data_IF_938650639572
#
_entry.id   IF_938650639572
#
_cell.length_a   1.000
_cell.length_b   1.000
_cell.length_c   1.000
_cell.angle_alpha   90.00
_cell.angle_beta   90.00
_cell.angle_gamma   90.00
#
_symmetry.space_group_name_H-M   'P 1'
#
loop_
_entity.id
_entity.type
_entity.pdbx_description
1 polymer ?
#
# COMPACT_ATOMS: atom_id res chain seq x y z
N UNK A 1 29.87 -10.59 -6.99
CA UNK A 1 28.32 -10.50 -6.71
C UNK A 1 28.37 -11.10 -5.44
N UNK A 2 27.11 -10.94 -4.25
CA UNK A 2 26.76 -11.33 -3.45
C UNK A 2 25.08 -11.55 -2.89
N UNK A 3 24.83 -12.50 -2.56
CA UNK A 3 23.48 -12.72 -2.19
C UNK A 3 23.48 -13.34 -0.69
N UNK A 4 22.24 -12.17 -0.15
CA UNK A 4 21.87 -12.89 1.43
C UNK A 4 20.18 -13.05 0.84
N UNK A 5 19.68 -13.93 1.77
CA UNK A 5 18.53 -14.13 2.39
C UNK A 5 17.95 -15.00 3.05
N UNK A 6 17.28 -14.51 3.95
CA UNK A 6 16.76 -14.79 5.19
C UNK A 6 15.37 -14.85 5.26
N UNK A 7 14.60 -16.31 5.88
CA UNK A 7 13.53 -16.19 6.09
C UNK A 7 13.05 -16.73 7.27
N UNK A 8 12.20 -16.04 8.30
CA UNK A 8 12.02 -16.07 9.70
C UNK A 8 10.71 -17.48 9.47
N UNK A 9 10.60 -18.46 10.59
CA UNK A 9 9.29 -19.70 10.49
C UNK A 9 8.71 -19.47 11.76
N UNK A 10 7.91 -18.85 12.68
CA UNK A 10 6.83 -19.33 14.23
C UNK A 10 7.02 -20.47 13.66
N UNK A 11 7.15 -21.23 14.89
CA UNK A 11 6.83 -22.52 15.17
C UNK A 11 5.60 -22.35 16.47
N UNK A 12 6.20 -21.88 16.96
CA UNK A 12 5.19 -21.52 17.89
C UNK A 12 5.27 -20.16 18.44
N UNK A 13 4.17 -19.72 19.73
CA UNK A 13 3.99 -18.22 19.96
C UNK A 13 5.68 -18.00 20.78
N UNK A 14 6.17 -18.91 20.99
CA UNK A 14 7.02 -18.25 21.55
C UNK A 14 8.63 -19.23 20.68
N UNK A 15 8.54 -19.65 20.24
CA UNK A 15 9.79 -20.10 19.08
C UNK A 15 9.76 -19.91 17.78
N UNK A 16 11.02 -19.65 17.02
CA UNK A 16 11.01 -18.93 16.04
C UNK A 16 12.26 -19.73 15.22
N UNK A 17 12.33 -20.24 14.16
CA UNK A 17 13.59 -20.44 13.25
C UNK A 17 13.45 -19.82 12.41
N UNK A 18 14.66 -19.00 12.31
CA UNK A 18 15.78 -18.79 11.12
C UNK A 18 16.23 -18.78 10.33
N UNK A 19 15.94 -18.65 9.22
CA UNK A 19 17.09 -19.91 8.17
C UNK A 19 17.74 -18.53 7.26
N UNK A 20 19.02 -18.43 7.32
CA UNK A 20 19.59 -17.05 6.64
C UNK A 20 20.66 -17.85 5.32
N UNK A 21 20.88 -17.58 4.68
CA UNK A 21 21.79 -18.04 3.52
C UNK A 21 22.44 -16.57 2.88
N UNK A 22 23.74 -16.66 2.94
CA UNK A 22 25.07 -15.55 2.03
C UNK A 22 25.75 -16.63 1.05
N UNK A 23 25.22 -16.05 -0.06
CA UNK A 23 26.41 -16.31 -0.82
C UNK A 23 27.06 -15.74 -1.54
N UNK A 24 28.38 -15.41 -1.87
CA UNK A 24 29.61 -14.73 -2.07
C UNK A 24 29.93 -15.83 -3.08
N UNK A 25 30.69 -14.96 -4.75
CA UNK A 25 31.30 -15.42 -5.41
C UNK A 25 31.93 -16.80 -5.41
N UNK A 26 33.00 -16.63 -3.82
CA UNK A 26 33.88 -17.78 -4.33
C UNK A 26 33.30 -18.35 -2.94
N UNK A 27 32.81 -18.32 -2.20
CA UNK A 27 31.97 -18.93 -0.85
C UNK A 27 31.05 -18.79 -0.22
N UNK A 28 30.25 -20.13 -0.01
CA UNK A 28 28.49 -19.49 0.81
C UNK A 28 28.23 -20.42 2.00
N UNK A 29 27.44 -19.33 2.99
CA UNK A 29 27.80 -20.00 4.15
C UNK A 29 25.91 -19.80 4.61
N UNK A 30 25.37 -21.41 4.87
CA UNK A 30 24.20 -21.35 5.46
C UNK A 30 24.44 -21.18 7.11
N UNK A 31 23.32 -20.31 7.30
CA UNK A 31 22.99 -20.42 9.11
C UNK A 31 21.73 -20.51 9.05
N UNK A 32 21.44 -21.23 10.29
CA UNK A 32 19.92 -22.08 11.04
C UNK A 32 20.02 -21.80 12.46
N UNK A 33 19.51 -20.89 12.68
CA UNK A 33 18.89 -20.36 13.90
C UNK A 33 17.69 -20.68 14.44
N UNK A 34 17.91 -21.31 16.02
CA UNK A 34 16.80 -20.91 16.21
C UNK A 34 16.47 -20.18 17.70
N UNK A 35 15.58 -19.33 17.88
CA UNK A 35 15.22 -18.21 18.77
C UNK A 35 14.00 -18.83 19.82
N UNK A 36 14.50 -18.98 21.30
CA UNK A 36 12.70 -18.89 22.25
C UNK A 36 12.80 -17.94 23.11
N UNK A 37 11.45 -17.68 23.18
CA UNK A 37 11.13 -16.03 24.09
C UNK A 37 10.91 -16.71 25.78
N UNK A 38 11.77 -16.17 26.22
CA UNK A 38 11.59 -17.52 27.82
C UNK A 38 10.85 -16.33 29.00
N UNK A 39 10.82 -14.92 28.48
CA UNK A 39 10.05 -14.15 29.38
C UNK A 39 9.66 -13.48 28.47
N UNK A 40 8.70 -11.81 28.64
CA UNK A 40 8.30 -10.57 28.04
C UNK A 40 9.55 -10.23 27.83
N UNK A 41 10.27 -10.33 28.59
CA UNK A 41 11.93 -9.04 28.47
C UNK A 41 12.87 -9.85 28.31
N UNK A 42 12.82 -11.14 27.94
CA UNK A 42 14.04 -11.97 27.58
C UNK A 42 13.71 -13.08 26.27
N UNK A 43 14.78 -13.58 25.63
CA UNK A 43 14.90 -14.46 24.75
C UNK A 43 16.56 -14.96 24.63
N UNK A 44 16.51 -16.50 23.98
CA UNK A 44 17.57 -16.63 23.93
C UNK A 44 17.69 -17.20 22.42
N UNK A 45 18.70 -17.40 21.39
CA UNK A 45 19.00 -17.53 20.35
C UNK A 45 20.42 -18.39 20.22
N UNK A 46 20.10 -19.34 19.91
CA UNK A 46 21.13 -20.60 19.40
C UNK A 46 21.38 -20.24 17.70
N UNK A 47 22.72 -20.26 17.14
CA UNK A 47 22.77 -19.87 15.32
C UNK A 47 23.93 -20.99 15.42
N UNK A 48 23.84 -21.31 14.60
CA UNK A 48 24.77 -22.63 13.55
C UNK A 48 24.89 -22.56 12.31
N UNK A 49 26.00 -22.07 11.92
CA UNK A 49 26.21 -21.91 10.70
C UNK A 49 27.34 -22.52 9.59
N UNK A 50 27.34 -22.70 8.77
CA UNK A 50 28.29 -23.97 7.86
C UNK A 50 28.51 -23.24 6.53
N UNK A 51 29.72 -23.40 6.12
CA UNK A 51 30.10 -23.15 5.09
C UNK A 51 31.36 -22.84 4.76
N UNK A 52 32.33 -21.48 5.58
CA UNK A 52 33.05 -21.09 5.40
C UNK A 52 33.58 -21.16 6.86
N UNK A 53 33.33 -22.59 7.09
CA UNK A 53 33.77 -22.78 8.43
C UNK A 53 32.92 -23.23 9.27
N UNK A 54 32.89 -23.81 10.38
CA UNK A 54 31.65 -24.29 11.37
C UNK A 54 31.73 -23.28 12.39
N UNK A 55 30.46 -22.08 12.52
CA UNK A 55 30.41 -21.26 13.39
C UNK A 55 29.18 -21.82 14.77
N UNK A 56 29.36 -21.83 15.65
CA UNK A 56 28.62 -22.61 16.73
C UNK A 56 28.08 -21.48 17.84
N UNK A 57 27.10 -20.54 17.64
CA UNK A 57 27.05 -19.26 18.86
C UNK A 57 25.68 -19.61 19.63
N UNK A 58 25.33 -18.80 20.75
CA UNK A 58 24.74 -18.88 21.71
C UNK A 58 24.62 -17.12 22.06
N UNK A 59 23.35 -16.86 21.94
CA UNK A 59 23.18 -14.93 22.16
C UNK A 59 21.73 -15.23 22.96
N UNK A 60 21.76 -14.02 24.38
CA UNK A 60 21.05 -14.27 25.57
C UNK A 60 20.87 -12.95 25.14
N UNK A 61 19.39 -12.05 25.31
CA UNK A 61 18.70 -11.08 25.26
C UNK A 61 18.22 -10.80 26.41
N UNK A 62 17.88 -9.84 27.50
CA UNK A 62 17.51 -9.27 28.51
C UNK A 62 17.31 -7.74 29.09
N UNK A 63 16.13 -7.20 28.63
CA UNK A 63 15.88 -6.44 29.38
C UNK A 63 15.49 -6.37 30.91
N UNK A 64 16.74 -5.48 31.17
CA UNK A 64 17.33 -5.25 32.79
C UNK A 64 16.49 -4.10 33.39
N UNK A 65 16.40 -3.37 32.80
CA UNK A 65 15.81 -2.06 32.90
C UNK A 65 14.73 -1.67 31.70
N UNK A 66 13.43 -0.60 31.87
CA UNK A 66 12.92 -0.18 30.51
C UNK A 66 13.66 0.26 29.75
N UNK A 67 14.75 0.92 30.11
CA UNK A 67 15.47 1.83 29.49
C UNK A 67 17.02 1.22 28.97
N UNK A 68 17.18 -0.30 29.75
CA UNK A 68 18.31 -0.17 29.76
C UNK A 68 18.05 -1.84 29.26
N UNK A 69 18.81 -2.63 28.25
CA UNK A 69 18.48 -3.72 27.79
C UNK A 69 20.17 -3.84 27.58
N UNK A 70 20.28 -5.35 27.98
CA UNK A 70 21.42 -6.56 27.76
C UNK A 70 21.57 -7.64 26.90
N UNK A 71 22.56 -7.99 26.00
CA UNK A 71 22.93 -8.96 25.25
C UNK A 71 24.51 -9.37 25.51
N UNK A 72 24.09 -10.34 25.46
CA UNK A 72 25.89 -11.44 25.45
C UNK A 72 25.52 -12.55 24.62
N UNK A 73 26.56 -12.52 24.06
CA UNK A 73 27.12 -13.36 23.01
C UNK A 73 27.97 -14.30 23.10
N UNK A 74 28.15 -15.61 23.19
CA UNK A 74 29.38 -16.36 22.87
C UNK A 74 29.09 -17.06 21.37
N UNK A 75 30.75 -17.47 21.11
CA UNK A 75 30.59 -18.70 19.84
C UNK A 75 31.93 -18.70 19.63
N UNK A 76 31.62 -20.17 18.71
CA UNK A 76 32.83 -20.63 18.51
C UNK A 76 33.16 -21.29 16.97
N UNK A 77 34.05 -20.75 16.48
CA UNK A 77 35.03 -20.40 15.21
C UNK A 77 35.58 -21.10 14.69
N UNK A 78 35.24 -22.22 13.83
CA UNK A 78 36.61 -22.91 13.55
C UNK A 78 37.40 -22.19 12.31
N UNK A 79 38.79 -22.13 12.49
CA UNK A 79 39.69 -21.91 11.66
C UNK A 79 39.70 -22.60 10.75
N UNK A 80 40.34 -22.49 9.60
CA UNK A 80 41.06 -23.79 8.48
C UNK A 80 42.33 -24.23 9.37
N UNK A 81 42.70 -24.71 10.32
CA UNK A 81 43.55 -25.06 11.34
C UNK A 81 42.87 -26.11 11.79
N UNK A 82 41.04 -26.97 12.14
CA UNK A 82 40.78 -27.39 12.71
C UNK A 82 40.74 -26.91 14.64
N UNK A 83 41.03 -26.05 14.63
CA UNK A 83 41.17 -25.50 16.35
C UNK A 83 39.79 -23.95 16.05
N UNK A 84 38.81 -24.96 17.56
CA UNK A 84 37.52 -23.85 17.50
C UNK A 84 38.42 -22.71 18.70
N UNK A 85 38.01 -21.93 17.92
CA UNK A 85 38.18 -20.29 18.50
C UNK A 85 37.19 -20.06 19.59
N UNK A 86 37.23 -19.54 20.91
CA UNK A 86 35.91 -19.14 21.68
C UNK A 86 35.95 -17.33 21.32
N UNK A 87 34.81 -16.54 21.21
CA UNK A 87 34.65 -15.19 21.19
C UNK A 87 33.33 -15.02 21.88
N UNK A 88 33.48 -13.91 22.70
CA UNK A 88 32.76 -13.76 23.67
C UNK A 88 32.38 -11.83 22.94
N UNK A 89 30.86 -11.34 23.29
CA UNK A 89 30.59 -10.23 23.28
C UNK A 89 29.36 -9.89 24.10
N UNK A 90 29.55 -8.91 24.49
CA UNK A 90 29.01 -7.81 25.53
C UNK A 90 28.66 -6.70 24.96
N UNK A 91 26.72 -7.04 25.03
CA UNK A 91 26.77 -5.36 24.16
C UNK A 91 25.59 -5.01 25.66
N UNK A 92 26.25 -3.78 26.07
CA UNK A 92 25.24 -2.78 27.12
C UNK A 92 24.60 -1.85 26.36
N UNK A 93 22.90 -1.74 26.17
CA UNK A 93 22.26 -0.42 25.47
C UNK A 93 21.36 0.19 25.92
N UNK A 94 21.68 1.37 26.21
CA UNK A 94 20.21 2.33 27.53
C UNK A 94 19.46 3.35 26.05
N UNK A 95 18.36 3.62 26.75
CA UNK A 95 17.92 4.82 25.61
C UNK A 95 18.41 5.79 26.88
N UNK A 96 19.11 6.78 26.07
CA UNK A 96 19.46 8.41 26.81
C UNK A 96 18.23 9.46 26.95
N UNK A 97 17.39 9.08 25.35
CA UNK A 97 16.17 10.20 25.76
C UNK A 97 15.10 9.58 24.80
N UNK A 98 14.05 9.92 24.11
CA UNK A 98 13.32 9.48 23.57
C UNK A 98 13.72 9.16 22.21
N UNK A 99 14.66 10.23 21.71
CA UNK A 99 15.40 10.11 20.13
C UNK A 99 16.62 9.37 20.20
N UNK A 100 17.47 9.43 20.81
CA UNK A 100 19.00 8.83 21.46
C UNK A 100 19.17 7.60 22.24
N UNK A 101 19.78 6.52 21.70
CA UNK A 101 20.06 5.39 22.62
C UNK A 101 21.70 5.47 22.44
N UNK A 102 22.52 5.19 23.56
CA UNK A 102 23.74 4.81 23.76
C UNK A 102 24.02 3.02 23.51
N UNK A 103 25.03 2.75 23.30
CA UNK A 103 25.49 1.49 23.34
C UNK A 103 27.13 1.47 23.53
N UNK A 104 27.18 0.74 24.52
CA UNK A 104 28.72 -0.22 25.06
C UNK A 104 29.10 -1.68 24.21
N UNK A 105 29.80 -2.31 23.98
CA UNK A 105 30.24 -3.34 23.30
C UNK A 105 31.26 -3.50 23.69
N UNK A 106 30.96 -4.37 24.26
CA UNK A 106 32.82 -5.22 24.47
C UNK A 106 32.77 -6.49 24.24
N UNK A 107 33.23 -6.71 22.98
CA UNK A 107 33.96 -7.93 22.18
C UNK A 107 35.51 -8.28 22.46
N UNK A 108 35.93 -9.25 22.47
CA UNK A 108 37.06 -10.21 21.99
C UNK A 108 37.14 -11.62 21.78
N UNK A 109 38.21 -12.30 22.02
CA UNK A 109 38.91 -13.61 22.42
C UNK A 109 38.83 -13.94 24.20
N UNK A 110 37.93 -14.68 24.29
CA UNK A 110 37.67 -15.10 25.96
C UNK A 110 39.62 -15.58 26.16
N UNK A 111 40.10 -16.38 25.76
CA UNK A 111 41.62 -17.00 25.90
C UNK A 111 41.95 -15.38 25.88
N UNK A 112 42.25 -14.02 25.56
CA UNK A 112 43.13 -13.07 25.47
C UNK A 112 42.75 -11.88 25.74
N UNK A 113 43.11 -11.05 26.17
CA UNK A 113 42.70 -9.49 26.69
C UNK A 113 43.77 -8.97 25.75
N UNK A 114 44.69 -9.14 24.78
CA UNK A 114 45.31 -8.50 23.87
C UNK A 114 44.23 -8.23 22.47
N UNK A 115 43.06 -9.18 22.60
CA UNK A 115 42.62 -9.03 21.56
C UNK A 115 41.03 -8.83 22.25
N UNK A 116 40.75 -8.12 22.96
CA UNK A 116 39.68 -7.44 23.20
C UNK A 116 39.62 -5.78 22.64
N UNK A 117 37.95 -5.56 22.42
CA UNK A 117 37.76 -4.39 21.79
C UNK A 117 37.25 -3.44 22.67
N UNK A 118 36.71 -2.36 22.69
CA UNK A 118 35.33 -1.88 23.34
C UNK A 118 35.05 -0.83 22.53
N UNK A 119 33.84 -1.06 22.20
CA UNK A 119 32.77 0.19 21.06
C UNK A 119 32.06 0.70 22.41
N UNK A 120 32.09 2.33 22.32
CA UNK A 120 30.77 3.00 22.31
C UNK A 120 30.20 3.24 20.94
N UNK A 121 28.92 3.15 21.09
CA UNK A 121 27.80 3.62 20.01
C UNK A 121 26.92 4.81 20.72
N UNK A 122 26.89 6.03 19.92
CA UNK A 122 25.57 6.72 19.93
C UNK A 122 25.01 6.92 18.89
N UNK A 123 23.49 6.57 19.00
CA UNK A 123 22.50 6.52 17.31
C UNK A 123 21.78 7.63 17.98
N UNK A 124 20.99 8.87 17.22
CA UNK A 124 20.06 9.52 17.67
C UNK A 124 19.13 9.54 15.98
N UNK A 125 18.03 8.76 16.25
CA UNK A 125 17.19 8.72 15.23
C UNK A 125 16.02 9.64 15.45
N UNK A 126 15.49 10.52 14.52
CA UNK A 126 14.74 11.48 14.37
C UNK A 126 13.79 10.95 12.47
N UNK A 127 12.57 11.66 12.46
CA UNK A 127 11.65 11.46 11.72
C UNK A 127 12.36 11.30 10.15
N UNK A 128 13.21 12.73 10.39
CA UNK A 128 14.29 13.24 9.11
C UNK A 128 15.53 12.81 8.87
N UNK A 129 16.48 12.31 9.81
CA UNK A 129 18.02 12.43 10.42
C UNK A 129 17.89 11.54 10.92
N UNK A 130 19.22 10.40 10.63
CA UNK A 130 19.73 9.22 11.29
C UNK A 130 21.07 9.40 11.44
N UNK A 131 21.52 9.76 12.62
CA UNK A 131 23.08 9.62 13.14
C UNK A 131 23.52 8.98 13.79
N UNK A 132 24.43 8.18 13.33
CA UNK A 132 25.32 7.41 14.23
C UNK A 132 27.08 7.52 14.23
N UNK A 133 27.20 8.01 15.63
CA UNK A 133 28.50 8.01 16.03
C UNK A 133 28.98 6.76 16.75
N UNK A 134 30.03 6.01 16.07
CA UNK A 134 30.61 5.11 16.98
C UNK A 134 32.19 4.65 16.66
N UNK A 135 32.69 4.71 18.50
CA UNK A 135 34.13 4.99 17.88
C UNK A 135 34.49 3.61 19.22
N UNK A 136 35.63 2.82 18.09
CA UNK A 136 36.09 1.56 18.63
C UNK A 136 37.36 1.73 19.39
N UNK A 137 37.85 1.21 20.10
CA UNK A 137 39.38 1.11 21.06
C UNK A 137 39.41 -0.36 20.91
N UNK A 138 40.91 -0.31 21.15
CA UNK A 138 41.56 -1.39 21.39
C UNK A 138 42.36 -2.55 20.04
N UNK A 139 41.68 -3.50 19.69
CA UNK A 139 43.22 -4.03 18.60
C UNK A 139 42.88 -3.25 17.33
N UNK A 140 42.15 -2.87 16.84
CA UNK A 140 41.84 -1.63 16.03
C UNK A 140 40.98 -0.51 16.19
N UNK A 141 41.79 0.85 16.86
CA UNK A 141 41.17 1.85 16.78
C UNK A 141 40.24 2.47 15.53
N UNK A 142 39.30 3.28 16.14
CA UNK A 142 38.31 3.31 14.75
C UNK A 142 37.03 4.24 14.78
N UNK A 143 36.82 5.49 14.60
CA UNK A 143 35.68 6.21 14.82
C UNK A 143 35.21 6.54 13.49
N UNK A 144 33.49 6.22 13.60
CA UNK A 144 33.03 6.00 13.00
C UNK A 144 31.53 6.91 12.47
N UNK A 145 31.08 7.40 11.45
CA UNK A 145 30.07 8.56 11.57
C UNK A 145 29.19 8.07 10.29
N UNK A 146 28.09 7.88 10.69
CA UNK A 146 27.02 7.35 9.52
C UNK A 146 26.02 8.78 9.66
N UNK A 147 25.24 9.31 8.65
CA UNK A 147 24.40 10.19 8.59
C UNK A 147 23.70 9.90 7.71
N UNK A 148 22.59 9.82 7.65
CA UNK A 148 21.21 9.60 6.61
C UNK A 148 20.40 10.39 6.89
N UNK A 149 20.39 10.82 5.72
CA UNK A 149 18.81 12.07 5.61
C UNK A 149 17.74 10.85 4.84
N UNK A 150 16.23 11.48 5.29
CA UNK A 150 15.37 10.46 4.76
C UNK A 150 14.29 11.82 4.59
N UNK A 151 14.04 11.37 3.30
CA UNK A 151 13.30 12.04 2.78
C UNK A 151 11.52 11.72 2.08
N UNK A 152 11.02 11.47 3.37
CA UNK A 152 9.81 10.99 3.34
C UNK A 152 8.76 10.82 2.61
N UNK A 153 8.43 11.80 1.84
CA UNK A 153 7.85 12.11 0.59
C UNK A 153 8.00 11.41 -0.81
N UNK A 154 9.36 10.95 -0.78
CA UNK A 154 9.87 10.83 -2.23
C UNK A 154 10.73 9.09 -1.64
N UNK A 155 10.28 8.41 -0.52
CA UNK A 155 10.65 7.23 -0.05
C UNK A 155 12.35 7.26 -0.31
N UNK A 156 12.94 8.23 -0.35
CA UNK A 156 14.30 8.51 -0.53
C UNK A 156 15.30 8.81 -0.03
N UNK A 157 16.69 7.74 0.95
CA UNK A 157 17.18 7.82 1.72
C UNK A 157 19.05 8.46 1.24
N UNK A 158 19.09 8.80 1.59
CA UNK A 158 20.65 10.09 1.35
C UNK A 158 21.58 9.58 2.63
N UNK A 159 22.67 8.53 2.23
CA UNK A 159 23.29 8.04 3.42
C UNK A 159 25.23 8.48 3.19
N UNK A 160 25.33 8.81 4.39
CA UNK A 160 27.29 9.07 4.11
C UNK A 160 27.40 8.38 5.49
N UNK A 161 28.67 7.60 5.46
CA UNK A 161 29.06 7.19 6.38
C UNK A 161 31.35 7.20 5.96
N UNK A 162 31.36 8.07 7.47
CA UNK A 162 32.89 8.04 7.19
C UNK A 162 33.42 7.44 8.70
N UNK A 163 34.55 6.12 7.92
CA UNK A 163 34.81 5.59 9.02
C UNK A 163 36.45 5.75 8.61
N UNK A 164 37.17 6.23 10.21
CA UNK A 164 38.61 6.56 9.86
C UNK A 164 39.56 5.52 10.96
N UNK A 165 40.09 5.09 10.61
CA UNK A 165 40.95 3.74 11.90
C UNK A 165 42.02 3.84 10.96
N UNK A 166 43.07 3.92 11.90
CA UNK A 166 44.72 3.16 11.73
C UNK A 166 44.83 1.87 10.67
N UNK A 167 44.26 0.98 10.86
CA UNK A 167 44.19 -0.05 9.77
C UNK A 167 43.67 -0.03 8.75
N UNK A 168 41.94 0.71 8.66
CA UNK A 168 41.39 0.93 7.26
C UNK A 168 40.45 2.13 7.77
N UNK A 169 40.63 2.85 6.49
CA UNK A 169 39.92 4.64 6.15
C UNK A 169 38.91 3.97 5.62
N UNK A 170 37.68 4.80 5.42
CA UNK A 170 36.86 4.44 4.39
C UNK A 170 35.80 5.73 4.54
N UNK A 171 35.37 5.90 3.17
CA UNK A 171 33.94 7.17 2.87
C UNK A 171 33.37 6.47 1.90
N UNK A 172 32.15 6.03 2.55
CA UNK A 172 30.41 5.67 1.44
C UNK A 172 29.84 6.53 1.57
N UNK A 173 29.40 7.12 0.15
CA UNK A 173 28.27 7.78 0.37
C UNK A 173 27.16 7.14 -0.97
N UNK A 174 26.05 7.48 -0.38
CA UNK A 174 24.65 6.91 -1.24
C UNK A 174 23.64 7.40 -1.37
N UNK A 175 22.79 6.39 -2.48
CA UNK A 175 21.55 7.20 -2.14
C UNK A 175 20.63 5.57 -2.29
N UNK A 176 19.14 5.42 -1.60
CA UNK A 176 18.56 4.29 -1.30
C UNK A 176 16.90 4.87 -1.53
N UNK A 177 16.36 4.21 -2.14
CA UNK A 177 15.03 4.91 -2.99
C UNK A 177 14.05 3.34 -2.89
N UNK A 178 12.93 3.28 -2.13
CA UNK A 178 12.26 2.66 -2.61
C UNK A 178 11.16 2.97 -3.55
N UNK A 179 11.61 1.52 -4.83
CA UNK A 179 10.70 1.68 -5.61
C UNK A 179 9.39 1.19 -5.73
N UNK A 180 8.66 0.10 -5.21
CA UNK A 180 7.86 -0.54 -4.83
C UNK A 180 7.54 -0.81 -3.46
N UNK A 181 6.41 -1.53 -2.97
CA UNK A 181 6.23 -2.35 -0.81
C UNK A 181 7.21 -2.59 -0.62
N UNK A 182 7.87 -3.87 -1.57
CA UNK A 182 8.77 -4.96 -1.75
C UNK A 182 10.54 -4.77 -1.99
N UNK A 183 10.01 -3.69 -2.85
CA UNK A 183 11.36 -3.51 -3.85
C UNK A 183 12.53 -2.30 -3.36
N UNK A 184 13.50 -2.68 -3.27
CA UNK A 184 14.48 -1.12 -2.50
C UNK A 184 15.67 -1.35 -3.88
N UNK A 185 16.01 0.12 -4.56
CA UNK A 185 17.01 0.12 -5.13
C UNK A 185 18.20 1.27 -4.15
N UNK A 186 19.26 0.74 -4.05
CA UNK A 186 20.81 1.42 -3.85
C UNK A 186 22.02 1.45 -3.98
N UNK A 187 22.23 2.54 -4.44
CA UNK A 187 23.43 2.85 -5.17
C UNK A 187 24.42 3.43 -4.05
N UNK A 188 26.04 3.01 -3.83
CA UNK A 188 26.65 3.42 -2.89
C UNK A 188 28.20 3.23 -3.48
N UNK A 189 29.01 4.10 -3.35
CA UNK A 189 30.09 4.79 -3.79
C UNK A 189 31.13 4.47 -2.68
N UNK A 190 31.68 3.58 -2.61
CA UNK A 190 32.67 3.30 -1.27
C UNK A 190 34.21 3.72 -1.69
N UNK A 191 34.52 4.16 -1.61
CA UNK A 191 36.21 4.69 -1.15
C UNK A 191 36.87 4.55 0.01
N UNK A 192 38.05 3.30 -0.38
CA UNK A 192 38.37 2.42 0.69
C UNK A 192 40.35 2.79 0.69
N UNK A 193 40.94 2.81 1.42
CA UNK A 193 42.20 2.99 1.30
C UNK A 193 42.70 1.73 1.08
N UNK A 194 42.34 0.63 1.38
CA UNK A 194 43.12 -0.27 0.73
C UNK A 194 42.67 -0.93 0.00
N UNK A 195 41.28 -1.00 -0.52
CA UNK A 195 40.78 -1.45 -1.84
C UNK A 195 40.38 -0.48 -2.52
N UNK A 196 40.60 0.21 -2.93
CA UNK A 196 40.16 1.43 -3.70
C UNK A 196 39.15 2.02 -3.73
N UNK A 197 38.00 1.89 -5.29
CA UNK A 197 37.33 3.05 -5.31
C UNK A 197 36.35 1.74 -5.79
N UNK A 198 35.19 1.47 -5.08
CA UNK A 198 33.92 0.13 -5.32
C UNK A 198 32.70 0.77 -5.62
N UNK A 199 32.27 0.81 -6.77
CA UNK A 199 30.80 0.78 -6.80
C UNK A 199 29.79 -0.51 -6.23
N UNK A 200 29.13 -0.23 -5.26
CA UNK A 200 28.27 -1.55 -5.09
C UNK A 200 26.71 -0.76 -5.45
N UNK A 201 26.04 -1.78 -6.01
CA UNK A 201 24.46 -1.48 -6.30
C UNK A 201 23.84 -2.50 -5.97
N UNK A 202 23.18 -2.24 -5.02
CA UNK A 202 22.01 -2.80 -3.87
C UNK A 202 20.87 -3.20 -4.20
N UNK A 203 19.88 -4.16 -4.26
CA UNK A 203 19.00 -4.51 -4.78
C UNK A 203 18.37 -5.10 -3.58
N UNK A 204 17.37 -4.79 -2.98
CA UNK A 204 16.49 -5.67 -2.08
C UNK A 204 14.96 -5.66 -2.42
N UNK A 205 15.25 -7.25 -2.61
CA UNK A 205 13.33 -8.07 -2.53
C UNK A 205 13.04 -8.69 -1.73
N UNK A 206 11.75 -8.29 -0.62
CA UNK A 206 11.49 -8.62 -0.08
C UNK A 206 12.79 -8.76 1.06
N UNK A 207 12.48 -10.46 1.46
CA UNK A 207 13.81 -11.09 1.90
C UNK A 207 15.24 -11.45 1.50
N UNK A 208 15.15 -10.91 0.10
CA UNK A 208 16.48 -11.14 -0.08
C UNK A 208 17.02 -10.22 -0.80
N UNK A 209 18.24 -9.87 -0.61
CA UNK A 209 19.19 -8.97 -1.05
C UNK A 209 20.48 -9.18 -1.63
N UNK A 210 20.04 -8.45 -2.97
CA UNK A 210 21.29 -8.88 -4.00
C UNK A 210 22.36 -7.65 -4.11
N UNK A 211 23.67 -7.46 -4.06
CA UNK A 211 24.84 -6.65 -3.83
C UNK A 211 25.93 -6.88 -4.84
N UNK A 212 25.93 -6.15 -5.78
CA UNK A 212 27.19 -5.89 -6.91
C UNK A 212 28.06 -4.67 -6.78
N UNK A 213 28.87 -5.42 -6.15
CA UNK A 213 29.98 -4.84 -6.09
C UNK A 213 30.71 -4.54 -7.61
N UNK A 214 31.20 -3.28 -8.39
CA UNK A 214 32.21 -3.17 -9.23
C UNK A 214 32.96 -2.38 -8.80
N UNK A 215 34.09 -3.24 -8.59
CA UNK A 215 35.35 -2.20 -8.61
C UNK A 215 35.71 -1.78 -9.35
N UNK A 216 36.09 -0.61 -9.50
CA UNK A 216 36.88 0.41 -10.57
C UNK A 216 37.94 0.85 -10.20
N UNK A 217 38.54 0.83 -9.50
CA UNK A 217 39.78 1.53 -9.26
C UNK A 217 40.83 0.61 -7.80
N UNK A 218 41.93 0.29 -8.01
CA UNK A 218 42.54 -0.23 -6.65
C UNK A 218 43.32 1.14 -5.74
N UNK A 219 43.58 1.97 -7.06
CA UNK A 219 44.09 2.91 -6.27
C UNK A 219 42.92 4.74 -6.19
N UNK A 220 43.21 4.85 -5.19
CA UNK A 220 41.93 6.05 -5.07
C UNK A 220 42.53 7.59 -6.06
N UNK A 221 42.08 7.41 -7.57
CA UNK A 221 41.95 8.31 -8.57
C UNK A 221 40.77 8.78 -8.63
N UNK A 222 40.45 10.22 -8.70
CA UNK A 222 39.05 11.17 -9.05
C UNK A 222 38.57 10.76 -10.66
N UNK A 223 39.03 10.38 -11.70
CA UNK A 223 38.23 9.95 -12.50
C UNK A 223 37.02 8.41 -12.23
N UNK A 224 37.63 7.46 -11.52
CA UNK A 224 36.22 6.07 -11.07
C UNK A 224 36.06 6.32 -10.05
N UNK A 225 35.92 7.96 -9.22
CA UNK A 225 34.55 8.29 -8.10
C UNK A 225 33.95 9.40 -8.98
N UNK A 226 34.25 10.14 -10.44
CA UNK A 226 33.10 10.85 -11.20
C UNK A 226 32.54 9.80 -11.79
N UNK A 227 32.78 8.67 -12.36
CA UNK A 227 32.49 7.85 -13.01
C UNK A 227 30.65 6.76 -11.81
N UNK A 228 31.40 6.34 -10.55
CA UNK A 228 30.69 5.57 -9.88
C UNK A 228 29.79 7.09 -9.25
N UNK A 229 29.46 8.19 -9.66
CA UNK A 229 28.32 9.51 -8.96
C UNK A 229 27.49 9.34 -10.08
N UNK A 230 28.23 9.72 -11.37
CA UNK A 230 27.41 10.12 -12.14
C UNK A 230 26.73 8.72 -13.06
N UNK A 231 27.15 7.87 -13.76
CA UNK A 231 26.70 7.05 -14.24
C UNK A 231 25.41 6.01 -13.59
N UNK A 232 25.41 5.67 -12.17
CA UNK A 232 24.47 5.26 -11.73
C UNK A 232 22.84 6.51 -11.82
N UNK A 233 23.53 7.54 -11.47
CA UNK A 233 22.45 8.58 -11.15
C UNK A 233 21.75 8.70 -12.89
N UNK A 234 22.98 8.48 -14.30
CA UNK A 234 21.90 9.45 -15.35
C UNK A 234 21.40 7.44 -15.51
N UNK A 235 21.79 6.98 -15.07
CA UNK A 235 20.89 5.33 -15.53
C UNK A 235 19.93 5.26 -15.16
N UNK A 236 19.68 5.67 -13.24
CA UNK A 236 18.72 5.43 -13.04
C UNK A 236 17.68 6.43 -13.77
N UNK A 237 17.75 7.81 -13.91
CA UNK A 237 17.18 8.58 -14.71
C UNK A 237 16.08 8.21 -16.18
N UNK A 238 17.53 7.19 -16.45
CA UNK A 238 17.11 7.13 -18.07
C UNK A 238 15.99 5.81 -17.69
N UNK A 239 16.32 4.67 -17.07
CA UNK A 239 15.80 3.59 -16.32
C UNK A 239 14.35 4.22 -16.27
N UNK A 240 13.95 4.72 -15.35
CA UNK A 240 12.80 5.72 -14.88
C UNK A 240 11.83 6.69 -16.14
N UNK A 241 12.32 7.02 -16.61
CA UNK A 241 11.58 7.91 -17.99
C UNK A 241 11.13 6.75 -18.68
N UNK A 242 12.46 6.13 -19.60
CA UNK A 242 12.75 5.00 -20.45
C UNK A 242 11.13 3.69 -19.97
N UNK A 243 11.52 2.94 -18.85
CA UNK A 243 11.13 1.48 -18.81
C UNK A 243 10.24 1.74 -17.21
N UNK A 244 10.20 2.72 -16.42
CA UNK A 244 9.45 2.39 -15.00
C UNK A 244 8.22 3.34 -15.29
N UNK A 245 8.68 4.07 -15.45
CA UNK A 245 6.79 5.00 -16.08
C UNK A 245 5.72 4.67 -16.84
N UNK A 246 6.69 3.78 -17.96
CA UNK A 246 5.22 3.15 -18.83
C UNK A 246 4.62 2.22 -18.25
N UNK A 247 5.72 1.85 -17.99
CA UNK A 247 5.28 0.63 -17.07
C UNK A 247 4.21 0.87 -16.49
N UNK A 248 4.53 1.52 -15.08
CA UNK A 248 3.46 1.58 -14.15
C UNK A 248 2.56 2.50 -14.51
N UNK A 249 2.43 3.32 -15.70
CA UNK A 249 1.50 3.88 -15.96
C UNK A 249 0.11 2.54 -16.60
N UNK A 250 1.09 1.97 -17.53
CA UNK A 250 -0.11 0.92 -17.75
C UNK A 250 -0.27 -0.15 -16.73
N UNK A 251 0.00 0.00 -15.51
CA UNK A 251 -0.86 -1.06 -14.63
C UNK A 251 -1.44 -0.19 -13.92
N UNK A 252 -1.52 1.43 -13.96
CA UNK A 252 -2.45 1.86 -13.33
C UNK A 252 -4.12 2.18 -14.28
N UNK A 253 -3.59 2.32 -15.74
CA UNK A 253 -4.54 2.10 -16.45
C UNK A 253 -5.65 0.75 -16.67
N UNK A 254 -4.85 -0.44 -16.23
CA UNK A 254 -5.57 -1.68 -16.32
C UNK A 254 -5.99 -2.19 -15.08
N UNK A 255 -5.65 -1.21 -14.16
CA UNK A 255 -6.36 -1.13 -12.85
C UNK A 255 -7.79 -0.24 -12.73
N UNK A 256 -7.88 0.83 -13.27
CA UNK A 256 -9.33 1.96 -13.71
C UNK A 256 -9.77 0.86 -14.94
N UNK A 257 -9.39 -0.17 -15.54
CA UNK A 257 -10.17 -0.73 -16.30
C UNK A 257 -10.69 -1.72 -15.68
N UNK A 258 -10.07 -2.77 -15.35
CA UNK A 258 -10.52 -3.74 -14.34
C UNK A 258 -11.71 -3.26 -13.05
N UNK A 259 -11.69 -1.94 -13.07
CA UNK A 259 -13.09 -0.87 -11.99
C UNK A 259 -14.07 -1.09 -12.99
N UNK A 260 -13.61 -0.27 -14.00
CA UNK A 260 -14.49 -0.18 -15.30
C UNK A 260 -15.34 -1.18 -15.31
N UNK A 261 -14.48 -2.60 -15.87
CA UNK A 261 -15.10 -3.44 -16.06
C UNK A 261 -16.30 -4.09 -15.21
N UNK A 262 -15.61 -4.06 -13.74
CA UNK A 262 -16.61 -4.43 -12.77
C UNK A 262 -17.92 -3.89 -12.40
N UNK A 263 -17.35 -2.31 -12.87
CA UNK A 263 -18.90 -1.53 -12.66
C UNK A 263 -19.57 -1.34 -13.47
N UNK A 264 -19.43 -2.10 -14.90
CA UNK A 264 -20.02 -2.59 -15.71
C UNK A 264 -20.65 -3.56 -16.20
N UNK A 265 -20.55 -4.84 -15.81
CA UNK A 265 -21.24 -6.04 -15.16
C UNK A 265 -21.97 -5.63 -14.07
N UNK A 266 -22.01 -5.31 -13.14
CA UNK A 266 -22.71 -4.92 -11.91
C UNK A 266 -23.79 -4.14 -12.45
N UNK A 267 -23.96 -3.11 -13.24
CA UNK A 267 -24.83 -2.07 -13.67
C UNK A 267 -25.70 -2.91 -14.95
N UNK A 268 -25.39 -4.00 -15.67
CA UNK A 268 -25.90 -4.88 -16.15
C UNK A 268 -26.80 -6.08 -15.88
N UNK A 269 -26.25 -6.43 -14.88
CA UNK A 269 -26.96 -7.33 -13.69
C UNK A 269 -28.13 -6.72 -12.61
N UNK A 270 -27.74 -5.20 -12.38
CA UNK A 270 -29.24 -4.64 -11.69
C UNK A 270 -30.11 -4.38 -13.21
N UNK A 271 -29.46 -3.23 -14.13
CA UNK A 271 -30.90 -3.24 -15.10
C UNK A 271 -31.32 -4.96 -15.84
N UNK A 272 -30.59 -5.85 -15.63
CA UNK A 272 -31.31 -7.11 -16.16
C UNK A 272 -32.85 -7.31 -14.81
N UNK A 273 -32.01 -7.55 -13.66
CA UNK A 273 -32.97 -7.26 -12.38
C UNK A 273 -34.60 -6.57 -12.31
N UNK A 274 -33.95 -5.37 -12.56
CA UNK A 274 -35.20 -4.82 -12.77
C UNK A 274 -36.34 -4.88 -14.33
N UNK A 275 -35.66 -5.27 -15.64
CA UNK A 275 -36.33 -5.28 -16.62
C UNK A 275 -37.46 -6.49 -15.87
N UNK A 276 -36.47 -7.70 -15.85
CA UNK A 276 -37.23 -8.85 -14.97
C UNK A 276 -38.07 -8.61 -14.16
N UNK A 277 -38.39 -8.04 -13.48
CA UNK A 277 -39.23 -7.12 -12.32
C UNK A 277 -40.40 -6.37 -12.41
N UNK A 278 -40.21 -5.56 -13.88
CA UNK A 278 -40.99 -4.52 -14.38
C UNK A 278 -41.63 -5.90 -15.12
N UNK A 279 -41.06 -7.05 -16.50
CA UNK A 279 -42.22 -7.52 -16.69
C UNK A 279 -43.13 -8.80 -15.88
N UNK A 280 -42.99 -8.53 -14.30
CA UNK A 280 -43.46 -9.07 -13.71
C UNK A 280 -44.17 -9.02 -13.27
N UNK A 281 -44.26 -7.35 -13.46
CA UNK A 281 -45.62 -5.98 -12.73
C UNK A 281 -46.51 -5.90 -14.11
N UNK A 282 -46.45 -6.27 -14.98
CA UNK A 282 -47.17 -5.70 -16.55
C UNK A 282 -48.44 -6.22 -16.00
N UNK A 283 -48.76 -7.80 -16.09
CA UNK A 283 -50.47 -7.92 -15.27
C UNK A 283 -50.59 -7.68 -14.25
N UNK A 284 -50.13 -6.94 -12.77
CA UNK A 284 -50.52 -6.21 -12.13
C UNK A 284 -50.88 -5.17 -12.45
N UNK A 285 -50.28 -4.07 -13.28
CA UNK A 285 -50.25 -2.80 -13.59
C UNK A 285 -51.91 -2.83 -14.66
N UNK A 286 -51.96 -3.59 -15.63
CA UNK A 286 -53.22 -3.56 -16.15
C UNK A 286 -54.62 -3.70 -15.07
N UNK A 287 -54.12 -4.36 -14.53
CA UNK A 287 -55.53 -4.99 -13.20
C UNK A 287 -55.57 -3.81 -12.84
N UNK A 288 -54.65 -3.07 -11.83
CA UNK A 288 -55.15 -2.02 -11.35
C UNK A 288 -55.55 -0.27 -12.56
N UNK A 289 -55.10 -0.48 -13.78
CA UNK A 289 -55.40 0.55 -14.41
C UNK A 289 -56.79 0.66 -14.66
N UNK A 290 -56.91 -1.09 -15.24
CA UNK A 290 -58.42 -1.04 -14.98
C UNK A 290 -59.55 -1.15 -13.72
N UNK A 291 -58.81 -0.92 -12.46
CA UNK A 291 -60.08 -0.92 -11.80
C UNK A 291 -59.90 0.80 -11.10
N UNK A 292 -58.32 1.45 -11.54
CA UNK A 292 -58.50 2.78 -11.33
C UNK A 292 -59.41 3.30 -12.23
N UNK A 293 -58.98 3.24 -13.46
CA UNK A 293 -59.90 3.54 -14.54
C UNK A 293 -61.79 3.63 -14.36
N UNK A 294 -61.89 2.73 -14.04
CA UNK A 294 -63.34 2.56 -13.25
C UNK A 294 -64.07 3.25 -12.59
N UNK A 295 -62.76 3.29 -11.42
CA UNK A 295 -63.34 4.77 -10.03
C UNK A 295 -62.71 6.12 -10.27
N UNK A 296 -62.20 6.57 -11.86
CA UNK A 296 -61.75 8.25 -12.39
C UNK A 296 -60.43 8.23 -11.30
N UNK A 297 -59.75 7.33 -10.95
CA UNK A 297 -58.69 7.65 -9.58
C UNK A 297 -57.48 7.70 -10.30
N UNK A 298 -56.26 7.31 -9.50
CA UNK A 298 -55.07 7.65 -9.92
C UNK A 298 -54.54 6.87 -11.14
N UNK A 299 -53.72 7.27 -11.83
CA UNK A 299 -53.29 6.58 -13.43
C UNK A 299 -51.95 7.73 -13.46
N UNK A 300 -51.10 6.77 -13.58
CA UNK A 300 -49.70 7.15 -13.97
C UNK A 300 -49.51 7.18 -15.66
N UNK A 301 -49.54 8.64 -16.41
CA UNK A 301 -49.21 8.66 -17.75
C UNK A 301 -47.94 8.17 -18.31
N UNK A 302 -46.98 8.91 -17.24
CA UNK A 302 -45.39 8.85 -17.72
C UNK A 302 -44.57 8.91 -16.22
N UNK A 303 -43.15 8.34 -16.19
CA UNK A 303 -42.78 8.77 -14.81
C UNK A 303 -40.81 8.40 -15.53
N UNK A 304 -39.89 9.23 -15.35
CA UNK A 304 -38.86 8.93 -15.48
C UNK A 304 -37.83 9.51 -13.93
N UNK A 305 -37.10 8.34 -14.55
CA UNK A 305 -35.82 8.65 -13.06
C UNK A 305 -34.51 8.62 -13.44
N UNK A 306 -34.00 9.29 -12.89
CA UNK A 306 -32.50 9.67 -13.81
C UNK A 306 -31.43 10.67 -13.23
N UNK A 307 -30.36 11.37 -13.56
CA UNK A 307 -29.87 12.18 -13.41
C UNK A 307 -30.58 13.71 -13.73
N UNK A 308 -30.31 14.14 -12.60
CA UNK A 308 -31.07 15.96 -12.37
C UNK A 308 -30.96 16.72 -13.96
N UNK A 309 -29.36 16.62 -14.18
CA UNK A 309 -29.27 18.20 -15.04
C UNK A 309 -30.13 17.37 -16.61
N UNK A 310 -29.79 15.76 -16.79
CA UNK A 310 -30.50 15.67 -18.05
C UNK A 310 -31.88 15.84 -18.02
N UNK A 311 -32.86 15.37 -17.18
CA UNK A 311 -34.21 15.47 -16.76
C UNK A 311 -34.34 17.03 -17.16
N UNK A 312 -33.48 17.34 -16.61
CA UNK A 312 -34.11 19.09 -16.87
C UNK A 312 -33.89 19.86 -17.91
N UNK A 313 -32.93 19.02 -19.00
CA UNK A 313 -33.27 19.37 -20.59
C UNK A 313 -33.98 19.17 -21.21
N UNK A 314 -34.68 17.67 -20.86
CA UNK A 314 -35.29 17.02 -21.82
C UNK A 314 -36.44 17.44 -21.22
N UNK A 315 -37.03 18.51 -20.63
CA UNK A 315 -38.38 19.22 -20.12
C UNK A 315 -38.41 20.26 -21.19
N UNK A 316 -37.59 21.15 -21.51
CA UNK A 316 -37.29 21.92 -22.46
C UNK A 316 -37.75 21.66 -23.87
N UNK A 317 -37.13 20.43 -24.03
CA UNK A 317 -37.33 20.02 -25.30
C UNK A 317 -38.32 18.84 -26.02
N UNK A 318 -39.19 18.73 -26.51
CA UNK A 318 -40.42 18.69 -26.92
C UNK A 318 -40.63 17.94 -27.85
N UNK A 319 -39.44 17.23 -28.38
CA UNK A 319 -38.85 16.36 -28.95
C UNK A 319 -39.44 14.56 -28.47
N UNK A 320 -40.50 13.75 -28.50
CA UNK A 320 -40.56 12.23 -28.41
C UNK A 320 -39.62 11.29 -29.21
N UNK A 321 -38.30 11.31 -29.06
CA UNK A 321 -37.21 10.80 -29.77
C UNK A 321 -36.79 9.39 -28.29
N UNK A 322 -37.18 8.51 -29.14
CA UNK A 322 -37.33 6.98 -28.18
C UNK A 322 -35.38 6.95 -27.83
N UNK A 323 -35.24 7.84 -28.41
CA UNK A 323 -33.06 7.51 -27.68
C UNK A 323 -33.31 7.58 -26.50
N UNK A 324 -33.82 6.49 -25.46
CA UNK A 324 -33.14 6.53 -23.91
C UNK A 324 -31.83 6.75 -23.90
N UNK A 325 -31.78 7.99 -23.55
CA UNK A 325 -30.54 8.27 -23.06
C UNK A 325 -29.92 7.56 -21.33
N UNK A 326 -28.99 7.27 -22.06
CA UNK A 326 -27.78 6.17 -21.18
C UNK A 326 -28.23 6.11 -19.71
N UNK A 327 -28.87 7.23 -19.13
CA UNK A 327 -28.97 7.63 -17.69
C UNK A 327 -30.29 7.73 -17.38
N UNK A 328 -31.25 8.07 -17.70
CA UNK A 328 -32.72 7.81 -17.91
C UNK A 328 -33.38 6.37 -17.66
N UNK A 329 -34.17 6.17 -16.74
CA UNK A 329 -35.05 5.12 -16.87
C UNK A 329 -36.37 5.97 -16.27
N UNK A 330 -37.18 4.67 -17.45
CA UNK A 330 -38.50 4.81 -17.79
C UNK A 330 -38.93 3.80 -16.04
N UNK A 331 -39.78 4.59 -15.47
CA UNK A 331 -40.29 3.83 -13.98
C UNK A 331 -41.75 4.04 -14.19
N UNK A 332 -42.64 4.14 -14.99
CA UNK A 332 -43.93 4.01 -15.55
C UNK A 332 -44.76 2.72 -14.69
N UNK A 333 -44.35 1.98 -14.71
CA UNK A 333 -44.74 0.88 -14.97
C UNK A 333 -44.88 0.13 -13.12
N UNK A 334 -43.47 0.20 -12.62
CA UNK A 334 -43.17 -0.08 -11.56
C UNK A 334 -44.19 0.94 -10.46
N UNK A 335 -44.33 2.18 -10.79
CA UNK A 335 -44.84 2.93 -10.27
C UNK A 335 -46.66 2.89 -10.24
N UNK A 336 -47.10 3.11 -11.36
CA UNK A 336 -48.49 2.40 -11.35
C UNK A 336 -48.80 1.35 -10.80
N UNK A 337 -47.74 0.35 -9.63
CA UNK A 337 -48.02 -0.95 -9.45
C UNK A 337 -48.09 -0.84 -7.69
N UNK A 338 -47.69 0.46 -7.58
CA UNK A 338 -47.70 0.99 -6.26
C UNK A 338 -48.55 2.06 -5.70
N UNK A 339 -49.81 1.89 -6.60
CA UNK A 339 -50.62 2.60 -6.11
C UNK A 339 -52.00 2.10 -5.65
N UNK A 340 -52.64 2.56 -5.00
CA UNK A 340 -53.35 1.95 -3.82
C UNK A 340 -54.56 2.52 -3.92
N UNK A 341 -55.91 2.87 -3.74
CA UNK A 341 -56.81 3.10 -3.39
C UNK A 341 -57.00 4.86 -4.11
N UNK A 342 -56.89 5.02 -4.94
CA UNK A 342 -56.34 6.32 -6.24
C UNK A 342 -54.92 7.35 -5.26
N UNK A 343 -54.26 6.37 -4.77
CA UNK A 343 -52.87 7.23 -3.69
C UNK A 343 -51.89 6.72 -3.89
N UNK A 344 -51.22 7.74 -4.31
CA UNK A 344 -49.64 6.80 -4.38
C UNK A 344 -48.81 7.19 -3.20
N UNK A 345 -48.06 6.43 -2.23
CA UNK A 345 -47.38 6.78 -1.18
C UNK A 345 -46.15 6.58 -1.23
N UNK A 346 -44.57 7.25 -1.62
CA UNK A 346 -43.27 6.94 -1.44
C UNK A 346 -42.92 7.67 -0.25
N UNK A 347 -42.01 6.62 0.36
CA UNK A 347 -41.31 7.18 1.12
C UNK A 347 -40.27 8.01 1.34
N UNK A 348 -39.48 9.03 2.41
CA UNK A 348 -38.28 8.92 2.23
C UNK A 348 -36.96 8.30 2.01
N UNK A 349 -36.98 6.63 1.61
CA UNK A 349 -36.16 5.93 0.79
C UNK A 349 -35.66 6.72 -0.36
N UNK A 350 -34.38 5.93 -0.69
CA UNK A 350 -33.87 6.05 -2.11
C UNK A 350 -34.71 5.29 -3.15
N UNK A 351 -35.04 6.18 -4.16
CA UNK A 351 -35.95 5.50 -5.06
C UNK A 351 -35.56 4.31 -6.10
N UNK A 352 -34.40 4.04 -5.65
CA UNK A 352 -33.31 3.14 -6.10
C UNK A 352 -33.49 1.51 -5.61
N UNK A 353 -34.39 1.50 -4.77
CA UNK A 353 -33.98 0.22 -3.78
C UNK A 353 -35.57 -0.12 -3.68
N UNK A 354 -36.42 0.49 -4.70
CA UNK A 354 -37.79 -0.07 -5.06
C UNK A 354 -37.97 -0.93 -5.98
N UNK A 355 -39.06 -2.14 -6.33
CA UNK A 355 -38.56 -3.08 -7.24
C UNK A 355 -38.89 -2.72 -8.70
N UNK A 356 -38.24 -2.89 -9.56
CA UNK A 356 -38.03 -2.05 -10.61
C UNK A 356 -36.99 -1.46 -11.13
N UNK A 357 -36.99 -0.17 -10.17
CA UNK A 357 -36.11 0.60 -9.97
C UNK A 357 -34.43 0.19 -9.96
N UNK A 358 -33.52 1.08 -10.59
CA UNK A 358 -32.12 0.53 -10.70
C UNK A 358 -31.66 1.87 -10.61
N UNK A 359 -30.05 1.72 -10.10
CA UNK A 359 -29.77 3.28 -10.22
C UNK A 359 -28.80 3.73 -11.38
N UNK A 360 -29.12 4.69 -12.60
CA UNK A 360 -28.35 4.91 -13.54
C UNK A 360 -27.17 5.74 -13.39
N UNK A 361 -26.77 6.16 -12.09
CA UNK A 361 -25.90 7.78 -12.49
C UNK A 361 -25.54 7.08 -11.12
N UNK A 362 -24.57 6.55 -10.43
CA UNK A 362 -24.17 5.97 -9.14
C UNK A 362 -23.28 7.70 -8.50
N UNK A 363 -23.13 8.10 -7.62
CA UNK A 363 -22.54 9.06 -7.35
C UNK A 363 -22.96 10.33 -7.93
N UNK A 364 -24.24 10.43 -8.90
CA UNK A 364 -24.66 11.84 -9.29
C UNK A 364 -26.13 11.45 -8.40
N UNK A 365 -26.69 13.04 -8.68
CA UNK A 365 -28.26 13.52 -8.20
C UNK A 365 -29.38 12.97 -9.38
N UNK A 366 -30.12 12.66 -8.47
CA UNK A 366 -31.00 11.74 -9.38
C UNK A 366 -32.33 12.54 -8.64
N UNK A 367 -33.85 12.59 -9.63
CA UNK A 367 -34.61 13.09 -9.54
C UNK A 367 -35.57 12.44 -10.50
N UNK A 368 -36.44 12.01 -10.01
CA UNK A 368 -38.25 11.30 -10.35
C UNK A 368 -39.22 12.55 -10.77
N UNK A 369 -39.43 12.26 -12.13
CA UNK A 369 -40.46 13.30 -12.75
C UNK A 369 -42.08 12.59 -12.56
N UNK A 370 -42.98 12.41 -12.50
CA UNK A 370 -43.87 11.51 -12.36
C UNK A 370 -45.81 12.89 -13.23
N UNK A 371 -46.11 11.99 -14.27
CA UNK A 371 -47.30 12.45 -14.64
C UNK A 371 -48.06 11.67 -14.61
N UNK A 372 -49.01 12.24 -14.66
CA UNK A 372 -50.69 11.57 -13.88
C UNK A 372 -51.63 12.30 -13.77
N UNK A 373 -53.10 11.35 -14.05
CA UNK A 373 -54.72 11.71 -14.15
C UNK A 373 -54.95 11.36 -12.71
N UNK A 374 -56.01 12.26 -12.48
CA UNK A 374 -56.69 11.65 -11.59
C UNK A 374 -58.11 12.78 -12.05
N UNK A 375 -58.81 12.07 -11.41
CA UNK A 375 -60.30 12.61 -11.92
C UNK A 375 -60.29 13.61 -13.09
N UNK A 376 -59.68 12.66 -14.21
CA UNK A 376 -59.51 13.52 -15.86
C UNK A 376 -58.77 14.39 -15.97
N UNK A 377 -58.20 14.84 -14.76
CA UNK A 377 -56.77 16.02 -14.91
C UNK A 377 -55.98 15.34 -14.94
N UNK A 378 -55.07 15.93 -15.63
CA UNK A 378 -53.09 15.84 -15.70
C UNK A 378 -52.58 16.84 -15.06
N UNK A 379 -51.86 16.26 -13.92
CA UNK A 379 -50.92 17.07 -13.01
C UNK A 379 -49.35 16.16 -13.06
N UNK A 380 -48.28 17.11 -13.35
CA UNK A 380 -46.84 17.20 -13.11
C UNK A 380 -46.33 17.47 -11.75
N UNK A 381 -45.79 16.48 -11.05
CA UNK A 381 -44.76 16.00 -9.95
C UNK A 381 -43.22 15.62 -10.12
N UNK A 382 -42.38 17.24 -9.70
CA UNK A 382 -40.99 16.64 -9.97
C UNK A 382 -40.39 16.56 -8.21
N UNK A 383 -39.72 15.45 -7.82
CA UNK A 383 -39.31 15.24 -6.61
C UNK A 383 -37.57 14.58 -6.60
N UNK A 384 -36.97 15.15 -5.58
CA UNK A 384 -35.52 14.07 -5.14
C UNK A 384 -35.67 13.07 -4.96
N UNK A 385 -34.76 12.18 -5.06
CA UNK A 385 -34.03 10.33 -4.71
C UNK A 385 -34.95 10.76 -3.35
N UNK A 386 -34.62 11.05 -2.35
CA UNK A 386 -34.61 11.18 -1.03
C UNK A 386 -35.71 11.58 -0.89
N UNK A 387 -37.16 12.62 -1.06
CA UNK A 387 -38.16 12.84 -0.49
C UNK A 387 -39.20 12.10 -0.65
N UNK A 388 -40.31 12.01 0.22
CA UNK A 388 -41.45 11.33 0.25
C UNK A 388 -42.85 12.42 -0.61
N UNK A 389 -42.94 11.37 -1.33
CA UNK A 389 -44.20 11.60 -2.44
C UNK A 389 -45.41 10.60 -1.69
N UNK A 390 -46.69 11.79 -1.80
CA UNK A 390 -47.82 11.58 -1.85
C UNK A 390 -48.68 12.26 -2.96
N UNK A 391 -48.74 11.74 -3.77
CA UNK A 391 -50.36 11.82 -4.59
C UNK A 391 -51.80 10.95 -4.48
N UNK A 392 -52.37 12.03 -4.74
CA UNK A 392 -52.93 13.44 -5.07
C UNK A 392 -51.98 14.76 -4.22
N UNK A 393 -51.79 15.66 -4.94
CA UNK A 393 -51.09 16.72 -3.89
C UNK A 393 -52.39 17.48 -4.65
N UNK A 394 -52.43 18.56 -3.34
CA UNK A 394 -53.65 19.56 -3.57
C UNK A 394 -52.28 20.91 -4.42
N UNK A 395 -51.24 21.40 -4.47
CA UNK A 395 -50.28 21.80 -5.12
C UNK A 395 -49.87 21.48 -6.50
N UNK A 396 -49.74 20.24 -6.84
CA UNK A 396 -49.19 19.87 -8.19
C UNK A 396 -49.83 20.41 -9.39
N UNK A 397 -48.82 20.81 -10.53
CA UNK A 397 -48.98 21.38 -11.39
C UNK A 397 -49.81 21.17 -12.61
N UNK A 398 -50.55 21.82 -12.67
CA UNK A 398 -51.72 21.26 -13.99
C UNK A 398 -51.43 21.55 -15.36
N UNK A 399 -51.10 20.24 -16.33
CA UNK A 399 -50.53 20.56 -17.10
C UNK A 399 -52.31 20.60 -17.90
N UNK A 400 -51.79 21.83 -18.94
CA UNK A 400 -53.31 21.97 -19.68
C UNK A 400 -52.73 21.47 -20.82
N UNK A 401 -53.46 20.53 -21.40
CA UNK A 401 -53.36 19.50 -22.23
C UNK A 401 -54.11 20.73 -23.59
N UNK A 402 -53.32 21.15 -24.69
CA UNK A 402 -53.45 21.63 -25.48
C UNK A 402 -54.68 20.75 -26.86
N UNK A 403 -55.85 21.77 -27.11
CA UNK A 403 -56.73 20.78 -27.63
C UNK A 403 -56.41 20.58 -29.22
N UNK A 404 -56.69 19.57 -29.27
CA UNK A 404 -56.06 18.79 -30.92
C UNK A 404 -56.49 19.94 -31.67
N UNK A 405 -56.19 20.22 -32.86
CA UNK A 405 -56.70 21.07 -33.63
C UNK A 405 -57.71 20.57 -34.71
N UNK A 406 -58.95 20.73 -35.10
CA UNK A 406 -60.14 19.96 -36.06
C UNK A 406 -59.57 19.89 -37.18
#
# INVERSE_FOLDING_TARGET
MSMSMSTEAPITLRDTIVLSGNLSSRSGSVSSSYKRLLSTNGWVKYDVTAGNGLHVGAKIFKMITKTIFGTVEGSLNDLSSGTLKPIGRVLLGTSLGARTTGYISLGGRLTSIKHTSLSTEVEHNTERSYCMCKLEIGLAPAISVLYTWKFIEQDLLLRIYARAGVLNSKLEYGVEKKVSKLNTFAATVQIDVINGVTLKIKFVRASQTYIFPILLSHDIITPPIFYATFVPIVSWFVAKNVILDPIMKDYKNREINKQREINKKRMAELRQEALSAINLMMATMERIVREETEKRGLIIIFAKYGNAELINQSVQSFDNSDTLQPNIIDVTVPLQCLVKDSQLILHSTTKCQLPGFYDPCIGEDKVLIVEYTHRDQNYEVKINDNEALRIPRPHSQLIRTSTPPS
#
